data_IF_853415891981
#
_entry.id   IF_853415891981
#
_cell.length_a   1.000
_cell.length_b   1.000
_cell.length_c   1.000
_cell.angle_alpha   90.00
_cell.angle_beta   90.00
_cell.angle_gamma   90.00
#
_symmetry.space_group_name_H-M   'P 1'
#
loop_
_entity.id
_entity.type
_entity.pdbx_description
1 polymer ?
#
# COMPACT_ATOMS: atom_id res chain seq x y z
N UNK A 1 69.32 -33.35 -43.86
CA UNK A 1 70.70 -34.50 -43.64
C UNK A 1 71.75 -33.76 -43.75
N UNK A 2 72.10 -32.86 -45.06
CA UNK A 2 73.67 -32.23 -45.31
C UNK A 2 74.26 -31.47 -43.93
N UNK A 3 73.18 -31.09 -43.52
CA UNK A 3 73.29 -29.85 -42.05
C UNK A 3 74.39 -31.37 -40.89
N UNK A 4 73.29 -31.84 -40.86
CA UNK A 4 73.66 -32.68 -39.40
C UNK A 4 75.14 -34.07 -40.10
N UNK A 5 75.33 -33.73 -41.19
CA UNK A 5 76.83 -34.06 -41.68
C UNK A 5 77.70 -33.01 -41.63
N UNK A 6 77.46 -32.22 -42.00
CA UNK A 6 78.48 -31.11 -41.98
C UNK A 6 78.82 -30.99 -39.98
N UNK A 7 77.86 -31.14 -39.51
CA UNK A 7 78.05 -31.22 -38.01
C UNK A 7 78.80 -32.58 -37.02
N UNK A 8 78.54 -33.54 -38.22
CA UNK A 8 79.34 -34.59 -37.58
C UNK A 8 80.79 -34.47 -38.18
N UNK A 9 81.24 -33.92 -39.02
CA UNK A 9 82.35 -34.04 -39.93
C UNK A 9 83.40 -32.80 -39.18
N UNK A 10 82.34 -31.72 -38.60
CA UNK A 10 82.94 -30.95 -37.80
C UNK A 10 83.39 -31.56 -36.78
N UNK A 11 82.74 -32.02 -36.04
CA UNK A 11 83.20 -33.24 -34.64
C UNK A 11 83.79 -34.06 -35.19
N UNK A 12 84.45 -34.51 -36.25
CA UNK A 12 85.38 -35.83 -36.49
C UNK A 12 86.91 -35.10 -36.89
N UNK A 13 86.57 -33.92 -37.38
CA UNK A 13 87.87 -32.77 -37.67
C UNK A 13 88.28 -32.50 -36.22
N UNK A 14 87.57 -31.94 -34.99
CA UNK A 14 88.31 -31.81 -33.95
C UNK A 14 88.60 -32.82 -33.02
N UNK A 15 87.51 -33.92 -33.19
CA UNK A 15 88.35 -35.42 -32.36
C UNK A 15 89.76 -35.99 -33.34
N UNK A 16 90.46 -35.44 -33.78
CA UNK A 16 91.40 -35.75 -35.18
C UNK A 16 91.44 -37.05 -35.77
N UNK A 17 90.31 -37.28 -36.16
CA UNK A 17 89.65 -38.46 -37.09
C UNK A 17 89.21 -38.35 -38.28
N UNK A 18 90.29 -37.98 -39.29
CA UNK A 18 90.09 -37.62 -40.54
C UNK A 18 89.16 -38.33 -41.09
N UNK A 19 89.44 -39.77 -41.20
CA UNK A 19 88.86 -40.81 -41.93
C UNK A 19 87.26 -40.58 -41.80
N UNK A 20 86.89 -40.27 -40.92
CA UNK A 20 85.29 -40.34 -40.66
C UNK A 20 84.87 -39.00 -40.68
N UNK A 21 85.62 -37.97 -40.59
CA UNK A 21 85.02 -37.01 -41.19
C UNK A 21 84.90 -36.59 -43.04
N UNK A 22 86.48 -37.44 -43.49
CA UNK A 22 85.82 -37.34 -44.86
C UNK A 22 84.49 -38.42 -45.71
N UNK A 23 84.37 -39.17 -44.48
CA UNK A 23 83.01 -40.08 -44.80
C UNK A 23 81.91 -39.28 -44.54
N UNK A 24 81.59 -38.63 -43.59
CA UNK A 24 80.56 -37.77 -43.41
C UNK A 24 80.47 -36.81 -44.37
N UNK A 25 81.22 -36.09 -44.56
CA UNK A 25 81.38 -34.90 -45.77
C UNK A 25 80.94 -35.93 -47.30
N UNK A 26 81.39 -36.37 -47.92
CA UNK A 26 81.07 -37.22 -48.71
C UNK A 26 79.63 -38.00 -48.57
N UNK A 27 79.56 -38.56 -47.83
CA UNK A 27 78.04 -39.23 -47.77
C UNK A 27 77.08 -38.08 -47.80
N UNK A 28 77.57 -36.58 -47.27
CA UNK A 28 76.72 -35.40 -47.46
C UNK A 28 76.72 -34.91 -48.78
N UNK A 29 77.60 -35.18 -49.44
CA UNK A 29 77.92 -35.01 -51.01
C UNK A 29 76.93 -35.45 -51.44
N UNK A 30 76.87 -36.76 -51.23
CA UNK A 30 75.93 -37.64 -52.05
C UNK A 30 74.20 -37.64 -51.74
N UNK A 31 74.59 -37.44 -51.28
CA UNK A 31 72.96 -37.30 -50.52
C UNK A 31 72.59 -35.32 -51.12
N UNK A 32 73.76 -34.87 -51.52
CA UNK A 32 73.39 -33.32 -52.13
C UNK A 32 73.17 -33.63 -53.39
N UNK A 33 73.89 -34.79 -54.03
CA UNK A 33 73.89 -34.85 -55.49
C UNK A 33 72.34 -35.90 -56.07
N UNK A 34 72.18 -36.16 -54.81
CA UNK A 34 70.83 -37.37 -55.01
C UNK A 34 69.85 -36.29 -55.56
N UNK A 35 69.78 -35.27 -54.56
CA UNK A 35 68.70 -33.89 -53.81
C UNK A 35 68.56 -33.70 -55.19
N UNK A 36 69.13 -33.69 -56.17
CA UNK A 36 69.16 -32.40 -56.99
C UNK A 36 69.38 -31.28 -56.56
N UNK A 37 68.88 -30.41 -55.69
CA UNK A 37 69.05 -29.27 -54.93
C UNK A 37 70.41 -28.50 -55.20
N UNK A 38 70.49 -27.89 -56.01
CA UNK A 38 71.68 -26.63 -56.60
C UNK A 38 72.17 -26.00 -55.50
N UNK A 39 71.23 -25.86 -54.17
CA UNK A 39 71.69 -24.97 -52.85
C UNK A 39 72.22 -25.85 -51.93
N UNK A 40 71.64 -27.33 -51.88
CA UNK A 40 72.14 -28.51 -51.33
C UNK A 40 73.58 -28.90 -51.74
N UNK A 41 74.15 -28.79 -53.11
CA UNK A 41 75.32 -29.11 -53.88
C UNK A 41 76.08 -27.48 -53.37
N UNK A 42 75.69 -26.65 -53.39
CA UNK A 42 76.58 -25.58 -53.13
C UNK A 42 76.86 -25.48 -51.84
N UNK A 43 76.18 -26.09 -50.44
CA UNK A 43 76.46 -26.38 -49.00
C UNK A 43 77.57 -27.38 -48.59
N UNK A 44 76.84 -28.35 -49.47
CA UNK A 44 78.14 -29.73 -48.99
C UNK A 44 79.22 -29.94 -50.08
N UNK A 45 79.41 -28.64 -51.07
CA UNK A 45 80.75 -28.41 -51.52
C UNK A 45 81.40 -26.92 -50.50
N UNK A 46 81.13 -26.24 -50.34
CA UNK A 46 81.58 -25.35 -48.96
C UNK A 46 82.16 -26.58 -47.99
N UNK A 47 80.94 -27.39 -47.11
CA UNK A 47 81.97 -28.41 -45.89
C UNK A 47 83.23 -29.49 -46.75
N UNK A 48 83.25 -29.44 -47.78
CA UNK A 48 84.39 -30.16 -48.12
C UNK A 48 85.11 -29.22 -48.41
N UNK A 49 85.08 -27.76 -48.52
CA UNK A 49 86.16 -27.02 -48.93
C UNK A 49 87.04 -26.91 -47.42
N UNK A 50 85.82 -26.72 -46.31
CA UNK A 50 85.94 -26.44 -44.77
C UNK A 50 87.13 -27.82 -44.57
N UNK A 51 86.82 -29.19 -44.74
CA UNK A 51 87.35 -29.85 -44.67
C UNK A 51 88.62 -30.20 -44.81
N UNK A 52 88.73 -29.52 -46.15
CA UNK A 52 90.16 -30.02 -47.20
C UNK A 52 91.15 -28.69 -46.81
N UNK A 53 90.65 -27.89 -46.40
CA UNK A 53 91.11 -26.87 -45.62
C UNK A 53 91.86 -26.82 -44.41
N UNK A 54 91.06 -27.76 -43.47
CA UNK A 54 91.38 -28.28 -42.30
C UNK A 54 92.54 -29.32 -42.36
N UNK A 55 92.90 -30.26 -43.65
CA UNK A 55 93.07 -31.32 -44.05
C UNK A 55 94.91 -30.41 -44.53
N UNK A 56 94.54 -29.24 -45.32
CA UNK A 56 95.72 -28.20 -45.78
C UNK A 56 96.30 -29.10 -47.81
N UNK A 57 94.94 -29.81 -47.96
CA UNK A 57 95.07 -30.22 -49.67
C UNK A 57 94.46 -29.25 -50.57
N UNK A 58 95.61 -28.59 -50.78
CA UNK A 58 94.73 -27.31 -52.00
C UNK A 58 94.56 -27.73 -53.17
N UNK A 59 95.00 -28.67 -53.43
CA UNK A 59 93.77 -29.37 -55.46
C UNK A 59 92.69 -29.14 -55.05
N UNK A 60 92.30 -30.12 -53.91
CA UNK A 60 90.79 -30.17 -53.80
C UNK A 60 89.97 -29.28 -53.33
N UNK A 61 90.35 -28.06 -52.33
CA UNK A 61 89.77 -27.21 -52.38
C UNK A 61 89.70 -25.85 -53.71
N UNK A 62 90.75 -26.24 -54.65
CA UNK A 62 90.33 -25.56 -55.76
C UNK A 62 89.38 -25.97 -56.69
N UNK A 63 89.14 -27.20 -56.50
CA UNK A 63 87.95 -28.38 -57.78
C UNK A 63 86.85 -27.21 -56.75
N UNK A 64 86.78 -27.94 -55.85
CA UNK A 64 85.01 -27.76 -54.82
C UNK A 64 84.88 -25.88 -54.84
N UNK A 65 85.71 -25.40 -54.79
CA UNK A 65 85.93 -23.51 -54.95
C UNK A 65 85.29 -23.18 -56.11
N UNK A 66 85.34 -24.43 -57.49
CA UNK A 66 85.36 -24.00 -58.60
C UNK A 66 83.74 -24.43 -58.97
N UNK A 67 83.61 -25.69 -58.50
CA UNK A 67 82.47 -26.31 -58.51
C UNK A 67 81.35 -25.79 -57.33
N UNK A 68 81.33 -24.98 -56.66
CA UNK A 68 80.49 -23.96 -55.97
C UNK A 68 80.79 -22.70 -56.74
N UNK A 69 81.61 -21.67 -57.48
CA UNK A 69 81.38 -20.89 -58.07
C UNK A 69 80.26 -20.97 -59.84
N UNK A 70 80.77 -22.29 -60.00
CA UNK A 70 79.87 -22.63 -61.09
C UNK A 70 78.31 -22.72 -60.58
N UNK A 71 77.61 -23.24 -59.23
CA UNK A 71 76.47 -22.96 -59.28
C UNK A 71 76.11 -21.76 -58.49
N UNK A 72 76.83 -20.76 -58.43
CA UNK A 72 76.51 -19.46 -57.97
C UNK A 72 75.99 -18.30 -58.70
N UNK A 73 76.37 -18.96 -60.23
CA UNK A 73 76.60 -18.24 -61.35
C UNK A 73 74.92 -17.86 -61.80
N UNK A 74 74.78 -19.21 -61.46
CA UNK A 74 72.88 -19.36 -61.43
C UNK A 74 72.16 -19.34 -60.53
N UNK A 75 72.39 -19.28 -59.04
CA UNK A 75 72.16 -18.52 -58.01
C UNK A 75 72.52 -17.33 -57.35
N UNK A 76 71.77 -16.52 -57.65
CA UNK A 76 71.84 -14.72 -57.14
C UNK A 76 71.58 -14.76 -55.60
N UNK A 77 72.55 -15.35 -54.65
CA UNK A 77 72.53 -15.24 -53.27
C UNK A 77 73.46 -14.68 -52.73
N UNK A 78 73.37 -13.32 -52.16
CA UNK A 78 74.18 -12.90 -51.92
C UNK A 78 75.36 -13.63 -50.52
N UNK A 79 74.97 -14.39 -49.58
CA UNK A 79 75.16 -14.74 -48.30
C UNK A 79 76.42 -15.88 -48.53
N UNK A 80 75.81 -16.50 -49.74
CA UNK A 80 76.89 -17.79 -50.15
C UNK A 80 77.88 -17.11 -51.15
N UNK A 81 77.27 -16.15 -51.75
CA UNK A 81 78.70 -15.31 -52.47
C UNK A 81 79.49 -14.92 -51.77
N UNK A 82 79.22 -14.03 -50.22
CA UNK A 82 79.93 -14.12 -49.30
C UNK A 82 80.61 -14.53 -48.53
N UNK A 83 80.36 -16.18 -48.31
CA UNK A 83 80.98 -16.92 -48.09
C UNK A 83 82.13 -17.87 -49.33
N UNK A 84 81.57 -17.52 -50.88
CA UNK A 84 82.28 -18.01 -51.63
C UNK A 84 83.43 -16.88 -51.65
N UNK A 85 83.65 -15.94 -51.80
CA UNK A 85 84.61 -14.87 -51.69
C UNK A 85 85.74 -14.72 -50.23
N UNK A 86 84.97 -15.62 -48.99
CA UNK A 86 85.83 -15.66 -48.03
C UNK A 86 86.70 -16.95 -48.23
N UNK A 87 85.88 -18.22 -48.41
CA UNK A 87 86.82 -19.28 -48.74
C UNK A 87 87.86 -19.22 -49.90
N UNK A 88 87.23 -18.56 -50.81
CA UNK A 88 88.36 -18.23 -51.79
C UNK A 88 89.29 -17.35 -51.54
N UNK A 89 89.65 -16.44 -50.72
CA UNK A 89 90.55 -15.68 -49.92
C UNK A 89 91.42 -16.44 -49.15
N UNK A 90 91.15 -17.52 -48.48
CA UNK A 90 91.92 -18.31 -47.60
C UNK A 90 92.32 -18.93 -48.43
N UNK A 91 91.70 -19.71 -49.63
CA UNK A 91 92.20 -20.99 -50.53
C UNK A 91 93.42 -20.10 -51.24
N UNK A 92 93.25 -18.74 -51.80
CA UNK A 92 93.89 -17.94 -52.90
C UNK A 92 95.76 -17.68 -51.55
N UNK A 93 95.25 -17.12 -50.55
CA UNK A 93 96.65 -17.51 -49.30
C UNK A 93 97.09 -18.35 -49.28
N UNK A 94 96.44 -19.82 -49.63
CA UNK A 94 97.03 -21.10 -48.92
C UNK A 94 98.11 -21.57 -50.22
N UNK A 95 97.92 -21.42 -51.15
CA UNK A 95 98.79 -21.07 -53.05
C UNK A 95 99.57 -19.92 -52.91
N UNK A 96 99.86 -19.22 -51.78
CA UNK A 96 100.64 -17.96 -52.29
C UNK A 96 100.25 -16.71 -53.04
N UNK A 97 98.79 -16.87 -53.63
CA UNK A 97 98.50 -15.80 -54.58
C UNK A 97 97.87 -14.48 -53.29
N UNK A 98 98.36 -13.70 -52.97
CA UNK A 98 97.94 -12.97 -51.99
C UNK A 98 97.47 -11.55 -52.55
N UNK A 99 97.44 -11.22 -53.72
CA UNK A 99 96.75 -10.33 -54.78
C UNK A 99 95.11 -10.56 -54.76
N UNK A 100 95.03 -12.69 -54.65
CA UNK A 100 93.49 -12.77 -55.35
C UNK A 100 93.30 -12.47 -53.88
N UNK A 101 93.74 -12.92 -52.94
CA UNK A 101 93.30 -13.31 -51.23
C UNK A 101 93.01 -12.08 -50.84
N UNK A 102 93.41 -10.79 -50.86
CA UNK A 102 92.94 -9.41 -51.24
C UNK A 102 91.58 -8.77 -51.64
N UNK A 103 91.67 -9.09 -52.90
CA UNK A 103 90.78 -8.60 -54.10
C UNK A 103 89.10 -9.77 -53.16
N UNK A 104 89.04 -10.72 -53.21
CA UNK A 104 88.20 -11.39 -52.76
C UNK A 104 87.42 -11.28 -51.37
N UNK A 105 88.79 -10.80 -49.90
CA UNK A 105 88.48 -10.56 -48.80
C UNK A 105 87.44 -8.69 -49.19
N UNK A 106 88.36 -8.06 -50.32
CA UNK A 106 87.44 -6.38 -50.18
C UNK A 106 85.68 -6.88 -50.78
N UNK A 107 85.70 -7.95 -51.66
CA UNK A 107 84.51 -8.46 -52.33
C UNK A 107 83.57 -9.09 -51.14
N UNK A 108 84.16 -10.38 -50.31
CA UNK A 108 83.16 -10.12 -48.91
C UNK A 108 82.80 -9.16 -48.03
N UNK A 109 84.10 -8.32 -47.37
CA UNK A 109 83.52 -6.99 -46.76
C UNK A 109 82.34 -6.25 -47.60
N UNK A 110 82.44 -6.10 -48.34
CA UNK A 110 81.45 -5.25 -49.22
C UNK A 110 79.98 -6.09 -49.19
N UNK A 111 79.98 -6.73 -48.92
CA UNK A 111 78.30 -7.97 -49.70
C UNK A 111 78.26 -7.45 -48.07
N UNK A 112 79.15 -8.43 -46.81
CA UNK A 112 78.74 -8.20 -45.73
C UNK A 112 78.23 -7.20 -45.27
N UNK A 113 78.76 -5.70 -45.47
CA UNK A 113 77.90 -4.73 -44.96
C UNK A 113 77.08 -4.17 -45.65
N UNK A 114 76.54 -4.52 -47.09
CA UNK A 114 74.94 -4.71 -47.24
C UNK A 114 74.01 -5.72 -47.14
N UNK A 115 74.49 -6.93 -46.95
CA UNK A 115 73.37 -7.66 -46.24
C UNK A 115 73.38 -6.87 -44.87
N UNK A 116 74.03 -6.32 -43.84
CA UNK A 116 73.85 -6.13 -42.17
C UNK A 116 72.93 -4.94 -42.34
N UNK A 117 73.27 -4.14 -43.74
CA UNK A 117 72.68 -2.70 -43.90
C UNK A 117 71.15 -3.55 -44.18
N UNK A 118 70.93 -4.11 -45.14
CA UNK A 118 69.51 -4.75 -45.31
C UNK A 118 68.68 -5.18 -43.79
N UNK A 119 69.19 -6.24 -43.52
CA UNK A 119 69.06 -6.66 -42.14
C UNK A 119 68.50 -5.71 -41.00
N UNK A 120 69.13 -4.88 -40.70
CA UNK A 120 68.96 -3.32 -39.85
C UNK A 120 67.76 -3.08 -40.63
N UNK A 121 67.30 -2.05 -41.94
CA UNK A 121 66.27 -1.72 -42.33
C UNK A 121 65.18 -2.79 -42.74
N UNK A 122 64.81 -4.10 -42.46
CA UNK A 122 64.01 -4.92 -42.33
C UNK A 122 63.50 -5.09 -40.91
N UNK A 123 64.06 -4.74 -39.78
CA UNK A 123 64.27 -4.70 -38.12
C UNK A 123 63.64 -3.30 -37.96
N UNK A 124 64.00 -2.19 -38.82
CA UNK A 124 63.64 -0.88 -38.44
C UNK A 124 62.74 -0.96 -39.30
N UNK A 125 62.06 -1.24 -39.48
CA UNK A 125 60.23 -1.22 -40.27
C UNK A 125 59.69 -2.08 -40.04
N UNK A 126 60.16 -3.29 -39.41
CA UNK A 126 59.20 -4.52 -38.27
C UNK A 126 58.56 -3.24 -36.90
N UNK A 127 59.65 -2.75 -36.59
CA UNK A 127 59.78 -2.07 -35.28
C UNK A 127 58.64 -0.80 -35.63
N UNK A 128 58.97 -0.10 -36.54
CA UNK A 128 58.25 0.90 -36.98
C UNK A 128 56.66 0.58 -37.14
N UNK A 129 56.34 -0.75 -37.91
CA UNK A 129 55.02 -0.91 -38.08
C UNK A 129 54.37 -1.38 -36.84
N UNK A 130 55.14 -2.08 -36.14
CA UNK A 130 54.56 -2.32 -34.61
C UNK A 130 54.32 -1.33 -33.50
N UNK A 131 55.40 -0.14 -33.82
CA UNK A 131 54.99 0.57 -32.97
C UNK A 131 53.69 1.73 -33.39
N UNK A 132 53.80 1.73 -34.61
CA UNK A 132 52.54 2.37 -35.55
C UNK A 132 50.93 1.73 -34.96
N UNK A 133 50.49 0.17 -34.52
CA UNK A 133 49.85 -0.53 -34.52
C UNK A 133 49.83 -0.33 -32.69
N UNK A 134 50.59 -0.26 -32.39
CA UNK A 134 50.15 -0.07 -31.06
C UNK A 134 50.24 1.40 -30.53
N UNK A 135 50.22 2.48 -31.09
CA UNK A 135 50.14 3.88 -31.34
C UNK A 135 48.46 3.89 -31.74
N UNK A 136 47.81 3.28 -32.81
CA UNK A 136 46.57 3.03 -33.50
C UNK A 136 45.70 2.26 -32.12
N UNK A 137 46.20 1.39 -31.19
CA UNK A 137 45.50 0.75 -30.46
C UNK A 137 44.77 1.62 -29.09
N UNK A 138 45.89 2.37 -29.21
CA UNK A 138 46.14 3.35 -27.90
C UNK A 138 45.25 4.09 -28.48
N UNK A 139 44.94 5.06 -28.83
CA UNK A 139 43.89 6.08 -29.68
C UNK A 139 42.69 5.20 -29.57
N UNK A 140 42.33 4.31 -30.23
CA UNK A 140 40.95 3.34 -30.22
C UNK A 140 40.43 3.07 -28.78
N UNK A 141 41.38 2.92 -27.77
CA UNK A 141 41.22 2.99 -26.30
C UNK A 141 40.89 3.91 -25.57
N UNK A 142 41.55 4.72 -26.00
CA UNK A 142 41.16 6.17 -25.04
C UNK A 142 39.99 6.85 -25.76
N UNK A 143 40.03 6.83 -26.92
CA UNK A 143 38.37 7.02 -27.74
C UNK A 143 37.03 5.72 -26.90
N UNK A 144 37.41 4.94 -26.37
CA UNK A 144 36.12 3.68 -26.03
C UNK A 144 36.05 4.38 -24.40
N UNK A 145 37.39 4.34 -23.83
CA UNK A 145 37.40 5.30 -22.54
C UNK A 145 36.22 6.28 -22.66
N UNK A 146 36.63 7.19 -23.40
CA UNK A 146 35.81 8.43 -23.62
C UNK A 146 34.80 8.36 -24.17
N UNK A 147 34.30 7.66 -24.58
CA UNK A 147 32.76 7.29 -25.13
C UNK A 147 31.85 6.75 -23.84
N UNK A 148 32.91 5.67 -22.87
CA UNK A 148 32.20 4.86 -21.81
C UNK A 148 31.97 6.11 -20.96
N UNK A 149 32.84 7.36 -20.75
CA UNK A 149 32.85 8.08 -19.86
C UNK A 149 31.64 8.97 -19.95
N UNK A 150 31.35 9.58 -21.17
CA UNK A 150 30.50 10.58 -22.13
C UNK A 150 29.16 9.83 -21.41
N UNK A 151 29.04 8.53 -22.14
CA UNK A 151 27.53 7.77 -21.66
C UNK A 151 27.41 7.68 -20.40
N UNK A 152 28.12 7.39 -19.55
CA UNK A 152 28.09 6.94 -17.12
C UNK A 152 27.61 8.78 -17.21
N UNK A 153 28.45 9.94 -17.60
CA UNK A 153 27.84 11.30 -17.40
C UNK A 153 25.94 11.31 -18.25
N UNK A 154 26.02 10.85 -19.35
CA UNK A 154 24.51 11.04 -19.35
C UNK A 154 23.40 10.09 -18.76
N UNK A 155 23.50 8.95 -17.92
CA UNK A 155 23.15 8.40 -17.26
C UNK A 155 22.77 8.77 -16.05
N UNK A 156 23.78 9.14 -15.60
CA UNK A 156 23.84 9.85 -13.94
C UNK A 156 22.91 11.44 -14.04
N UNK A 157 23.19 12.38 -15.30
CA UNK A 157 22.17 13.12 -15.45
C UNK A 157 20.80 12.63 -15.78
N UNK A 158 20.56 11.45 -16.38
CA UNK A 158 18.93 10.72 -16.26
C UNK A 158 18.68 10.41 -15.51
N UNK A 159 19.33 10.03 -14.34
CA UNK A 159 18.91 9.33 -12.92
C UNK A 159 18.60 10.24 -12.08
N UNK A 160 19.78 11.64 -12.15
CA UNK A 160 19.14 12.93 -11.55
C UNK A 160 17.93 13.67 -11.61
N UNK A 161 17.19 13.43 -12.78
CA UNK A 161 16.20 13.98 -13.15
C UNK A 161 14.97 13.26 -12.68
N UNK A 162 15.44 11.93 -13.05
CA UNK A 162 14.03 10.94 -12.48
C UNK A 162 14.00 10.95 -11.07
N UNK A 163 14.92 11.37 -10.01
CA UNK A 163 14.95 11.40 -8.36
C UNK A 163 14.25 12.90 -8.46
N UNK A 164 14.25 13.72 -9.08
CA UNK A 164 13.73 14.74 -8.66
C UNK A 164 12.32 15.29 -9.35
N UNK A 165 11.81 14.22 -10.66
CA UNK A 165 9.71 14.04 -11.00
C UNK A 165 9.79 13.17 -9.38
N UNK A 166 10.10 11.98 -9.02
CA UNK A 166 9.96 11.27 -7.99
C UNK A 166 9.43 11.91 -7.00
N UNK A 167 10.53 12.93 -6.62
CA UNK A 167 10.08 13.69 -5.45
C UNK A 167 9.42 14.69 -5.48
N UNK A 168 9.21 15.16 -6.25
CA UNK A 168 8.26 16.33 -6.81
C UNK A 168 6.68 15.47 -6.78
N UNK A 169 6.56 14.26 -7.35
CA UNK A 169 5.19 13.38 -7.43
C UNK A 169 4.86 13.26 -5.97
N UNK A 170 5.86 12.93 -4.98
CA UNK A 170 6.11 11.96 -3.66
C UNK A 170 5.04 13.40 -2.87
N UNK A 171 5.91 14.70 -3.02
CA UNK A 171 5.46 16.18 -2.70
C UNK A 171 4.10 16.55 -2.93
N UNK A 172 3.50 16.07 -4.21
CA UNK A 172 2.09 16.57 -4.23
C UNK A 172 1.24 15.53 -4.21
N UNK A 173 1.45 14.11 -3.96
CA UNK A 173 0.65 13.14 -3.37
C UNK A 173 0.60 13.76 -1.89
N UNK A 174 1.37 13.65 -1.21
CA UNK A 174 1.13 14.05 0.27
C UNK A 174 0.27 15.70 0.82
N UNK A 175 1.23 16.66 -0.40
CA UNK A 175 0.21 18.02 -0.09
C UNK A 175 -1.32 17.66 -0.50
N UNK A 176 -2.10 16.79 -1.52
CA UNK A 176 -3.20 16.48 -2.09
C UNK A 176 -4.03 15.95 -0.71
N UNK A 177 -3.04 14.90 -0.40
CA UNK A 177 -3.33 13.89 0.55
C UNK A 177 -4.08 14.60 2.00
N UNK A 178 -3.46 15.73 2.38
CA UNK A 178 -3.19 16.90 3.42
C UNK A 178 -4.22 17.42 3.27
N UNK A 179 -4.12 18.33 2.06
CA UNK A 179 -5.57 18.77 1.65
C UNK A 179 -7.30 18.16 1.96
N UNK A 180 -6.95 17.01 1.38
CA UNK A 180 -8.24 16.04 1.59
C UNK A 180 -8.69 15.78 3.07
N UNK A 181 -7.48 15.58 3.70
CA UNK A 181 -7.62 15.50 5.24
C UNK A 181 -8.36 16.65 6.40
N UNK A 182 -7.92 17.82 5.56
CA UNK A 182 -8.11 18.91 6.48
C UNK A 182 -9.50 19.41 5.70
N UNK A 183 -10.36 19.16 4.31
CA UNK A 183 -11.53 19.23 3.89
C UNK A 183 -12.29 18.03 4.91
N UNK A 184 -12.05 17.29 5.32
CA UNK A 184 -13.06 16.01 5.75
C UNK A 184 -13.07 16.43 7.78
N UNK A 185 -11.74 17.03 8.06
CA UNK A 185 -12.14 17.36 9.58
C UNK A 185 -13.20 18.23 9.73
N UNK A 186 -12.94 19.69 8.38
CA UNK A 186 -14.02 20.46 8.39
C UNK A 186 -15.03 20.81 8.15
N UNK A 187 -15.45 19.85 7.63
CA UNK A 187 -16.58 19.15 6.79
C UNK A 187 -17.51 18.58 8.58
N UNK A 188 -16.69 17.79 9.27
CA UNK A 188 -16.63 17.30 10.23
C UNK A 188 -17.10 17.90 11.43
N UNK A 189 -16.23 19.07 11.65
CA UNK A 189 -16.74 20.02 12.66
C UNK A 189 -17.58 20.80 12.55
N UNK A 190 -18.08 21.50 10.98
CA UNK A 190 -19.07 22.12 10.74
C UNK A 190 -20.64 21.27 11.30
N UNK A 191 -20.85 19.94 10.71
CA UNK A 191 -21.88 19.12 10.76
C UNK A 191 -22.16 19.02 12.30
N UNK A 192 -20.90 18.84 13.12
CA UNK A 192 -21.26 18.87 14.58
C UNK A 192 -21.82 20.12 15.19
N UNK A 193 -20.77 21.12 14.67
CA UNK A 193 -21.71 22.69 14.93
C UNK A 193 -23.30 22.97 14.53
N UNK A 194 -23.57 22.43 13.37
CA UNK A 194 -25.02 23.09 13.28
C UNK A 194 -26.02 21.54 13.85
N UNK A 195 -25.16 20.56 14.58
CA UNK A 195 -26.26 19.44 15.21
C UNK A 195 -26.20 20.15 16.90
N UNK A 196 -25.28 20.90 16.84
CA UNK A 196 -25.17 21.35 18.74
C UNK A 196 -26.42 22.44 18.83
N UNK A 197 -26.40 23.44 17.41
CA UNK A 197 -27.01 24.43 17.72
C UNK A 197 -28.87 23.95 17.56
N UNK A 198 -29.04 22.79 16.91
CA UNK A 198 -30.49 22.28 16.46
C UNK A 198 -30.48 22.17 17.73
N UNK A 199 -30.11 20.97 18.47
CA UNK A 199 -30.31 20.65 19.95
C UNK A 199 -30.27 22.07 20.70
N UNK A 200 -29.44 23.18 21.12
CA UNK A 200 -29.95 24.36 21.46
C UNK A 200 -30.78 25.07 21.09
N UNK A 201 -31.57 24.96 20.07
CA UNK A 201 -32.46 25.98 20.07
C UNK A 201 -33.47 24.69 20.59
N UNK A 202 -33.72 23.60 20.22
CA UNK A 202 -34.75 22.89 20.70
C UNK A 202 -34.78 22.87 22.22
N UNK A 203 -33.75 22.62 22.67
CA UNK A 203 -33.74 23.20 24.17
C UNK A 203 -34.17 24.55 24.51
N UNK A 204 -34.05 25.39 24.39
CA UNK A 204 -34.79 26.96 24.56
C UNK A 204 -35.89 27.31 23.87
N UNK A 205 -36.44 26.48 22.53
CA UNK A 205 -38.26 26.26 22.81
C UNK A 205 -38.69 25.48 24.09
N UNK A 206 -38.22 24.46 24.27
CA UNK A 206 -39.09 23.50 25.51
C UNK A 206 -39.05 24.19 26.75
N UNK A 207 -38.00 25.29 27.05
CA UNK A 207 -37.73 26.07 28.15
C UNK A 207 -38.85 27.35 27.81
N UNK A 208 -39.49 27.77 26.47
CA UNK A 208 -40.24 28.49 26.77
C UNK A 208 -41.68 28.15 26.92
N UNK A 209 -41.59 26.59 26.42
CA UNK A 209 -42.91 25.98 25.98
C UNK A 209 -43.26 26.06 27.59
N UNK A 210 -42.51 25.06 28.30
CA UNK A 210 -42.34 24.93 30.04
C UNK A 210 -43.08 26.33 30.38
N UNK A 211 -41.91 27.14 30.63
CA UNK A 211 -42.52 28.51 30.97
C UNK A 211 -44.20 28.97 30.78
N UNK A 212 -44.52 28.76 29.66
CA UNK A 212 -45.84 29.17 29.18
C UNK A 212 -46.99 27.90 29.54
N UNK A 213 -46.49 26.25 29.95
CA UNK A 213 -47.55 25.59 30.79
C UNK A 213 -47.43 25.84 32.03
N UNK A 214 -46.41 26.05 32.85
CA UNK A 214 -46.52 26.56 34.21
C UNK A 214 -47.19 27.90 34.68
N UNK A 215 -47.16 29.20 33.73
CA UNK A 215 -47.54 30.56 34.00
C UNK A 215 -49.20 30.59 33.89
N UNK A 216 -49.58 29.35 33.31
CA UNK A 216 -51.08 28.96 33.14
C UNK A 216 -51.71 28.82 34.33
N UNK A 217 -51.80 27.65 34.98
CA UNK A 217 -52.32 27.13 36.28
C UNK A 217 -51.66 27.83 37.25
N UNK A 218 -50.61 28.92 37.36
CA UNK A 218 -50.04 29.72 38.54
C UNK A 218 -50.98 31.02 38.67
N UNK A 219 -51.37 31.21 37.05
CA UNK A 219 -52.59 32.39 36.87
C UNK A 219 -53.45 32.18 37.53
N UNK A 220 -54.56 30.95 37.38
CA UNK A 220 -55.57 30.93 37.85
C UNK A 220 -55.45 30.22 39.17
N UNK A 221 -54.67 29.98 39.92
CA UNK A 221 -54.47 29.84 41.29
C UNK A 221 -54.05 31.09 41.91
N UNK A 222 -53.58 31.96 41.69
CA UNK A 222 -53.66 33.34 41.62
C UNK A 222 -55.19 33.86 42.14
N UNK A 223 -55.78 33.87 40.98
CA UNK A 223 -57.18 34.07 40.87
C UNK A 223 -57.77 33.94 41.95
N UNK A 224 -58.19 32.49 42.07
CA UNK A 224 -59.13 31.89 42.88
C UNK A 224 -58.19 32.17 44.58
N UNK A 225 -57.06 32.88 44.60
CA UNK A 225 -56.63 33.15 46.15
C UNK A 225 -57.17 34.40 46.09
N UNK A 226 -57.07 35.47 45.12
CA UNK A 226 -57.41 36.95 44.83
C UNK A 226 -58.82 36.73 45.30
N UNK A 227 -60.10 36.03 44.66
CA UNK A 227 -61.23 36.00 45.03
C UNK A 227 -61.51 35.85 46.09
N UNK A 228 -60.92 34.36 47.32
CA UNK A 228 -61.05 34.55 48.52
C UNK A 228 -60.41 35.53 49.25
N UNK A 229 -59.43 36.20 48.72
CA UNK A 229 -59.26 37.42 49.69
C UNK A 229 -60.39 38.60 50.04
N UNK A 230 -60.73 38.76 48.67
CA UNK A 230 -61.90 39.71 48.43
C UNK A 230 -63.26 39.43 49.27
N UNK A 231 -63.26 38.41 49.53
CA UNK A 231 -64.67 37.52 50.24
C UNK A 231 -65.57 37.33 48.91
N UNK A 232 -65.49 37.32 47.55
CA UNK A 232 -66.57 36.99 46.73
C UNK A 232 -66.82 35.64 46.13
N UNK A 233 -66.18 34.91 46.82
CA UNK A 233 -66.12 33.38 46.79
C UNK A 233 -67.41 32.58 47.49
N UNK A 234 -68.70 32.69 47.04
CA UNK A 234 -69.43 32.28 48.18
C UNK A 234 -69.29 30.39 48.76
N UNK A 235 -69.02 29.88 48.23
CA UNK A 235 -67.99 28.51 48.62
C UNK A 235 -66.56 28.46 48.95
N UNK A 236 -66.31 28.59 49.88
CA UNK A 236 -64.51 28.78 50.55
C UNK A 236 -64.24 27.55 50.72
N UNK A 237 -64.69 26.06 50.67
CA UNK A 237 -64.56 24.55 50.44
C UNK A 237 -64.36 24.40 49.35
N UNK A 238 -64.87 24.27 48.05
CA UNK A 238 -65.09 24.17 46.30
C UNK A 238 -63.12 25.00 45.82
N UNK A 239 -63.14 26.30 46.64
CA UNK A 239 -62.24 27.27 46.33
C UNK A 239 -61.09 26.24 46.69
N UNK A 240 -60.83 26.20 48.11
CA UNK A 240 -59.15 25.60 48.21
C UNK A 240 -59.40 24.13 47.69
N UNK A 241 -60.68 23.06 47.21
CA UNK A 241 -60.26 22.15 46.21
C UNK A 241 -59.50 22.46 45.07
N UNK A 242 -60.47 23.63 44.28
CA UNK A 242 -59.59 23.89 43.40
C UNK A 242 -57.94 24.18 43.22
N UNK A 243 -57.44 25.05 44.47
CA UNK A 243 -56.41 25.65 44.72
C UNK A 243 -55.90 24.07 45.15
N UNK A 244 -55.81 23.54 45.42
CA UNK A 244 -54.77 22.22 45.63
C UNK A 244 -55.27 21.09 44.79
N UNK A 245 -56.43 21.51 43.95
CA UNK A 245 -56.21 20.37 42.92
C UNK A 245 -55.01 21.43 41.61
N UNK A 246 -54.82 22.52 41.41
CA UNK A 246 -54.40 23.62 40.60
C UNK A 246 -52.83 23.26 41.25
N UNK A 247 -52.39 23.17 42.56
CA UNK A 247 -51.13 22.41 43.49
C UNK A 247 -50.98 21.45 42.70
N UNK A 248 -51.75 20.51 43.09
CA UNK A 248 -50.89 19.20 42.62
C UNK A 248 -50.94 19.03 41.00
N UNK A 249 -51.72 19.33 39.86
CA UNK A 249 -51.51 20.03 38.69
C UNK A 249 -49.88 20.65 38.50
N UNK A 250 -49.64 21.60 39.03
CA UNK A 250 -48.22 21.88 39.25
C UNK A 250 -47.38 20.92 39.00
N UNK A 251 -47.17 20.51 41.09
CA UNK A 251 -46.38 19.22 40.91
C UNK A 251 -45.97 18.19 40.17
N UNK A 252 -47.11 17.78 39.42
CA UNK A 252 -47.16 16.23 38.39
C UNK A 252 -46.49 16.97 37.11
N UNK A 253 -46.74 18.47 36.84
CA UNK A 253 -46.27 19.20 35.54
C UNK A 253 -44.42 19.28 35.93
N UNK A 254 -44.22 19.82 37.19
CA UNK A 254 -42.39 19.90 37.43
C UNK A 254 -41.94 18.33 37.60
N UNK A 255 -42.68 17.38 37.93
CA UNK A 255 -41.97 15.98 37.90
C UNK A 255 -41.78 15.44 36.57
N UNK A 256 -42.96 15.60 35.86
CA UNK A 256 -43.08 14.97 34.22
C UNK A 256 -41.37 15.76 33.62
N UNK A 257 -41.39 17.30 33.72
CA UNK A 257 -40.20 17.82 33.32
C UNK A 257 -38.65 17.43 34.01
N UNK A 258 -38.87 17.03 35.09
CA UNK A 258 -37.72 16.49 35.86
C UNK A 258 -37.55 15.17 34.78
N UNK A 259 -38.33 14.26 35.13
CA UNK A 259 -38.44 12.74 34.40
C UNK A 259 -37.46 13.04 33.16
N UNK A 260 -38.09 13.51 32.36
CA UNK A 260 -37.80 14.30 30.78
C UNK A 260 -36.59 14.59 30.21
N UNK A 261 -36.42 15.32 31.59
CA UNK A 261 -34.93 15.95 31.35
C UNK A 261 -33.84 14.57 32.13
N UNK A 262 -33.93 14.25 32.76
CA UNK A 262 -33.73 12.54 33.21
C UNK A 262 -33.25 12.06 32.01
N UNK A 263 -34.31 11.59 31.43
CA UNK A 263 -34.23 10.79 30.48
C UNK A 263 -33.17 10.71 29.38
N UNK A 264 -33.50 12.25 28.62
CA UNK A 264 -32.53 12.81 27.80
C UNK A 264 -30.98 12.65 28.05
N UNK A 265 -30.87 13.12 29.65
CA UNK A 265 -28.91 13.18 29.22
C UNK A 265 -28.75 11.76 29.68
N UNK A 266 -29.61 10.89 29.70
CA UNK A 266 -29.15 9.54 29.78
C UNK A 266 -28.78 9.41 31.42
N UNK A 267 -28.97 10.11 32.54
CA UNK A 267 -28.37 9.87 33.55
C UNK A 267 -29.71 9.25 34.49
N UNK A 268 -31.18 9.18 33.77
CA UNK A 268 -32.13 8.05 33.88
C UNK A 268 -31.67 6.31 34.04
N UNK A 269 -31.37 5.65 35.16
CA UNK A 269 -30.59 4.72 35.53
C UNK A 269 -32.02 3.88 35.80
N UNK A 270 -32.46 2.64 34.91
CA UNK A 270 -33.52 1.80 34.97
C UNK A 270 -33.27 0.72 36.38
N UNK A 271 -33.86 0.40 36.95
CA UNK A 271 -34.59 -0.28 38.18
C UNK A 271 -34.86 -1.94 37.78
N UNK A 272 -33.90 -2.55 36.59
CA UNK A 272 -34.66 -3.66 36.34
C UNK A 272 -34.61 -4.73 36.71
N UNK A 273 -35.86 -5.23 37.55
CA UNK A 273 -35.63 -6.97 38.23
C UNK A 273 -37.08 -7.64 37.60
N UNK A 274 -36.68 -8.78 37.78
CA UNK A 274 -37.26 -9.79 36.87
C UNK A 274 -38.98 -10.10 37.68
N UNK A 275 -39.44 -10.67 36.43
CA UNK A 275 -40.92 -10.88 36.94
C UNK A 275 -41.80 -11.71 36.42
N UNK A 276 -42.84 -12.22 36.96
CA UNK A 276 -43.91 -13.41 36.12
C UNK A 276 -44.92 -12.38 35.26
N UNK A 277 -45.02 -12.44 34.06
CA UNK A 277 -45.23 -11.34 33.10
C UNK A 277 -46.80 -11.73 33.41
N UNK A 278 -47.39 -13.24 33.91
CA UNK A 278 -48.68 -13.02 34.00
C UNK A 278 -49.24 -12.52 34.83
N UNK A 279 -48.79 -12.88 36.66
CA UNK A 279 -49.10 -11.82 37.51
C UNK A 279 -48.77 -10.58 37.41
N UNK A 280 -48.18 -10.14 36.83
CA UNK A 280 -48.03 -8.50 36.60
C UNK A 280 -49.20 -8.29 36.26
N UNK A 281 -49.28 -8.48 34.77
CA UNK A 281 -50.73 -7.93 34.23
C UNK A 281 -51.81 -8.70 34.47
N UNK A 282 -52.04 -9.36 35.17
CA UNK A 282 -53.60 -9.55 36.10
C UNK A 282 -53.86 -8.48 36.60
N UNK A 283 -53.07 -8.09 37.72
CA UNK A 283 -52.71 -7.00 38.50
C UNK A 283 -53.26 -5.99 38.09
N UNK A 284 -52.40 -5.41 36.63
CA UNK A 284 -52.98 -4.33 35.77
C UNK A 284 -53.95 -4.67 35.28
N UNK A 285 -54.52 -5.88 34.56
CA UNK A 285 -56.02 -5.67 34.09
C UNK A 285 -56.92 -5.71 35.31
N UNK A 286 -56.55 -6.25 36.41
CA UNK A 286 -57.70 -5.56 37.61
C UNK A 286 -58.00 -4.05 37.77
N UNK A 287 -56.77 -3.48 38.16
CA UNK A 287 -56.47 -1.83 38.15
C UNK A 287 -57.46 -0.63 36.89
N UNK A 288 -56.84 -1.57 35.69
CA UNK A 288 -57.02 -0.66 34.68
C UNK A 288 -58.97 -0.91 34.08
N UNK A 289 -59.72 -2.08 34.87
CA UNK A 289 -60.08 -2.40 34.68
C UNK A 289 -61.63 -1.34 35.66
N UNK A 290 -61.13 -1.10 36.82
CA UNK A 290 -61.59 -0.30 37.39
C UNK A 290 -61.63 1.28 37.27
N UNK A 291 -60.13 1.32 36.85
CA UNK A 291 -60.31 3.31 36.31
C UNK A 291 -60.54 3.51 35.10
N UNK A 292 -61.45 2.30 34.20
CA UNK A 292 -62.02 2.68 32.51
C UNK A 292 -63.54 2.14 33.28
N UNK A 293 -64.03 1.36 34.47
CA UNK A 293 -64.79 1.59 34.85
C UNK A 293 -65.51 3.19 35.40
N UNK A 294 -64.95 3.63 35.72
CA UNK A 294 -65.60 4.73 36.84
C UNK A 294 -65.25 5.68 36.08
N UNK A 295 -64.93 5.68 35.03
CA UNK A 295 -65.10 6.92 33.63
C UNK A 295 -66.74 6.33 33.16
N UNK A 296 -67.17 5.43 33.35
CA UNK A 296 -68.87 5.34 32.42
C UNK A 296 -67.65 4.64 31.02
N UNK A 297 -66.57 4.26 31.16
CA UNK A 297 -66.07 3.07 29.68
C UNK A 297 -66.43 1.68 29.84
N UNK A 298 -66.63 0.70 28.82
CA UNK A 298 -66.33 -0.69 28.57
C UNK A 298 -65.20 -0.73 29.01
N UNK A 299 -64.35 -1.92 29.39
CA UNK A 299 -63.37 -2.14 29.60
C UNK A 299 -63.18 -4.00 29.16
N UNK A 300 -62.48 -3.89 27.93
CA UNK A 300 -62.18 -5.21 27.44
C UNK A 300 -60.09 -5.63 27.51
N UNK A 301 -60.32 -7.11 27.83
CA UNK A 301 -58.85 -7.85 27.74
C UNK A 301 -58.98 -8.61 26.96
N UNK A 302 -57.66 -8.68 26.81
CA UNK A 302 -57.29 -9.76 25.74
C UNK A 302 -55.31 -10.23 26.08
N UNK A 303 -55.39 -11.09 27.06
CA UNK A 303 -53.91 -11.12 27.77
C UNK A 303 -53.57 -12.38 27.66
N UNK A 304 -52.73 -12.86 26.62
CA UNK A 304 -52.04 -14.21 26.08
C UNK A 304 -50.68 -14.36 26.52
N UNK A 305 -50.48 -14.82 27.60
CA UNK A 305 -48.99 -15.01 28.06
C UNK A 305 -48.85 -16.54 28.39
N UNK A 306 -47.89 -16.77 29.00
CA UNK A 306 -47.45 -18.04 28.87
C UNK A 306 -47.12 -18.42 30.86
N UNK A 307 -47.44 -19.15 31.44
CA UNK A 307 -47.00 -18.85 33.20
C UNK A 307 -45.93 -18.91 33.04
N UNK A 308 -44.62 -19.34 32.59
CA UNK A 308 -43.24 -19.87 32.98
C UNK A 308 -42.80 -18.48 32.16
N UNK A 309 -43.59 -17.49 31.92
CA UNK A 309 -42.36 -15.85 30.77
C UNK A 309 -42.19 -15.33 31.84
N UNK A 310 -40.98 -14.46 32.30
CA UNK A 310 -40.32 -14.00 32.82
C UNK A 310 -39.93 -13.08 32.57
N UNK A 311 -40.32 -11.66 32.64
CA UNK A 311 -39.71 -10.19 32.07
C UNK A 311 -39.23 -9.94 32.91
N UNK A 312 -37.67 -9.03 32.65
CA UNK A 312 -37.09 -8.16 32.74
C UNK A 312 -37.07 -6.65 32.78
N UNK A 313 -37.71 -5.38 33.83
CA UNK A 313 -38.26 -4.70 33.24
C UNK A 313 -38.25 -3.45 34.56
N UNK A 314 -38.37 -2.14 34.04
CA UNK A 314 -38.26 -1.33 35.37
C UNK A 314 -39.48 -1.16 35.46
N UNK A 315 -40.18 -2.20 36.91
CA UNK A 315 -41.55 -2.18 36.91
C UNK A 315 -42.40 -0.50 37.21
N UNK A 316 -41.38 0.28 37.66
CA UNK A 316 -42.25 1.70 37.88
C UNK A 316 -42.54 2.44 36.98
N UNK A 317 -41.92 2.44 35.42
CA UNK A 317 -41.33 3.03 34.89
C UNK A 317 -42.72 2.51 33.62
N UNK A 318 -43.07 1.11 34.01
CA UNK A 318 -43.67 0.26 33.08
C UNK A 318 -45.34 0.70 34.13
N UNK A 319 -45.91 0.88 34.97
CA UNK A 319 -46.36 1.28 35.78
C UNK A 319 -47.28 2.85 35.32
N UNK A 320 -45.99 3.65 34.86
CA UNK A 320 -46.22 5.05 34.76
C UNK A 320 -46.40 5.14 33.21
N UNK A 321 -45.90 3.90 32.20
CA UNK A 321 -46.74 3.83 31.02
C UNK A 321 -47.77 3.55 30.61
N UNK A 322 -48.44 2.10 31.22
CA UNK A 322 -49.67 2.20 31.69
C UNK A 322 -50.24 3.07 31.84
N UNK A 323 -50.50 3.80 32.81
CA UNK A 323 -51.59 4.52 33.88
C UNK A 323 -51.08 5.64 32.81
N UNK A 324 -50.07 6.57 32.07
CA UNK A 324 -50.30 7.83 30.74
C UNK A 324 -51.36 7.02 29.77
N UNK A 325 -51.16 6.15 29.36
CA UNK A 325 -51.52 5.56 28.53
C UNK A 325 -53.53 4.98 28.69
N UNK A 326 -53.46 4.77 29.82
CA UNK A 326 -54.89 4.64 30.39
C UNK A 326 -55.30 5.80 30.74
N UNK A 327 -55.42 6.73 31.25
CA UNK A 327 -55.60 7.94 31.48
C UNK A 327 -56.02 8.81 30.39
N UNK A 328 -55.10 8.88 29.27
CA UNK A 328 -55.48 9.25 27.59
C UNK A 328 -56.57 8.58 27.27
N UNK A 329 -56.87 7.39 27.26
CA UNK A 329 -57.63 6.54 26.40
C UNK A 329 -59.21 6.78 27.53
N UNK A 330 -58.89 7.17 28.43
CA UNK A 330 -60.36 7.54 29.31
C UNK A 330 -60.81 8.69 29.35
N UNK A 331 -59.59 9.74 29.41
CA UNK A 331 -59.87 11.03 28.94
C UNK A 331 -60.60 11.77 27.98
N UNK A 332 -59.93 11.00 26.38
CA UNK A 332 -60.32 11.32 25.56
C UNK A 332 -61.31 10.28 24.31
N UNK A 333 -61.86 9.40 24.86
CA UNK A 333 -63.13 8.24 24.77
C UNK A 333 -64.29 9.17 24.89
N UNK A 334 -65.40 9.24 23.48
CA UNK A 334 -66.85 10.12 24.50
C UNK A 334 -67.39 8.53 24.97
N UNK A 335 -68.27 8.75 25.43
CA UNK A 335 -69.13 8.34 26.31
C UNK A 335 -70.34 7.79 25.38
N UNK A 336 -71.16 6.54 25.07
CA UNK A 336 -70.51 4.99 25.16
C UNK A 336 -69.45 5.07 24.11
N UNK A 337 -68.16 4.72 25.09
CA UNK A 337 -67.12 3.64 24.59
C UNK A 337 -66.69 3.07 25.28
N UNK A 338 -65.46 2.48 24.42
CA UNK A 338 -64.47 1.23 25.44
C UNK A 338 -63.39 1.22 25.39
N UNK A 339 -62.17 0.81 26.38
CA UNK A 339 -60.78 0.82 25.96
C UNK A 339 -60.49 -1.19 26.09
N UNK A 340 -59.53 -1.50 25.40
CA UNK A 340 -59.21 -2.66 24.90
C UNK A 340 -58.21 -2.76 25.51
N UNK A 341 -57.79 -3.54 26.43
CA UNK A 341 -56.19 -4.19 26.35
C UNK A 341 -55.50 -5.38 25.48
N UNK A 342 -54.77 -5.39 25.13
CA UNK A 342 -54.21 -6.78 24.49
C UNK A 342 -52.66 -7.01 24.80
N UNK A 343 -52.09 -7.84 25.31
CA UNK A 343 -51.17 -8.50 25.49
C UNK A 343 -50.93 -9.67 25.69
N UNK A 344 -48.97 -9.61 24.42
CA UNK A 344 -48.81 -10.82 24.19
C UNK A 344 -47.53 -10.97 24.33
N UNK A 345 -46.75 -12.02 25.49
CA UNK A 345 -45.54 -11.68 26.11
C UNK A 345 -45.07 -13.44 25.40
N UNK A 346 -43.58 -13.59 25.26
CA UNK A 346 -42.93 -14.70 24.97
C UNK A 346 -41.42 -14.56 25.30
N UNK A 347 -40.68 -15.67 25.06
CA UNK A 347 -39.30 -15.63 25.55
C UNK A 347 -38.44 -14.39 25.17
N UNK A 348 -38.86 -13.51 23.78
CA UNK A 348 -38.19 -12.75 22.91
C UNK A 348 -38.72 -11.19 23.35
N UNK A 349 -40.28 -11.17 23.45
CA UNK A 349 -40.83 -10.17 23.74
C UNK A 349 -41.97 -9.72 23.95
N UNK A 350 -41.97 -8.62 24.73
CA UNK A 350 -43.51 -8.09 25.07
C UNK A 350 -44.00 -7.26 24.96
N UNK A 351 -45.24 -7.70 24.14
CA UNK A 351 -46.26 -6.58 23.01
C UNK A 351 -47.37 -6.15 23.90
N UNK A 352 -47.76 -5.01 23.82
CA UNK A 352 -48.57 -4.10 24.54
C UNK A 352 -49.73 -3.43 23.61
N UNK A 353 -51.02 -3.51 24.06
CA UNK A 353 -51.59 -2.71 23.11
C UNK A 353 -52.53 -2.25 23.63
N UNK A 354 -53.13 -1.30 23.35
CA UNK A 354 -54.43 -0.24 24.16
C UNK A 354 -55.32 0.13 23.08
N UNK A 355 -56.53 -0.04 22.86
CA UNK A 355 -57.13 0.65 21.92
C UNK A 355 -58.38 1.13 22.19
N UNK A 356 -58.78 2.08 21.96
CA UNK A 356 -59.84 2.70 22.30
C UNK A 356 -61.15 3.20 21.05
N UNK A 357 -62.37 3.84 21.44
CA UNK A 357 -62.70 3.90 20.35
C UNK A 357 -63.18 5.78 20.12
N UNK A 358 -64.00 5.84 19.55
CA UNK A 358 -64.02 7.30 18.67
C UNK A 358 -64.04 8.45 20.06
N UNK A 359 -63.34 9.54 19.89
CA UNK A 359 -63.23 10.48 18.65
C UNK A 359 -61.36 9.90 18.61
N UNK A 360 -61.62 9.32 17.26
CA UNK A 360 -60.08 9.19 16.67
C UNK A 360 -59.12 10.23 16.66
N UNK A 361 -57.96 10.07 16.19
CA UNK A 361 -57.10 11.03 15.64
C UNK A 361 -56.57 11.37 14.27
N UNK A 362 -57.05 12.47 14.00
CA UNK A 362 -56.84 12.72 12.12
C UNK A 362 -55.15 12.38 12.09
N UNK A 363 -55.28 11.73 10.56
CA UNK A 363 -53.67 11.15 10.31
C UNK A 363 -52.63 11.94 10.54
N UNK A 364 -52.66 13.39 10.19
CA UNK A 364 -52.09 14.62 10.36
C UNK A 364 -51.29 14.65 11.77
N UNK A 365 -52.17 14.28 12.62
CA UNK A 365 -51.41 14.35 14.18
C UNK A 365 -50.79 12.97 14.63
N UNK A 366 -51.19 12.25 14.10
CA UNK A 366 -50.90 10.91 14.55
C UNK A 366 -49.13 10.62 14.95
N UNK A 367 -48.98 10.78 14.09
CA UNK A 367 -47.18 10.89 14.48
C UNK A 367 -46.59 11.99 15.11
N UNK A 368 -47.20 13.17 15.51
CA UNK A 368 -47.31 14.38 16.50
C UNK A 368 -47.24 13.99 17.89
N UNK A 369 -47.98 12.76 17.84
CA UNK A 369 -48.33 12.65 19.46
C UNK A 369 -47.60 12.50 20.41
N UNK A 370 -46.40 11.64 19.79
CA UNK A 370 -44.85 11.77 20.95
C UNK A 370 -44.39 13.48 21.36
N UNK A 371 -44.63 14.03 20.22
CA UNK A 371 -43.60 15.54 20.24
C UNK A 371 -44.24 15.96 21.86
N UNK A 372 -43.20 16.64 22.30
CA UNK A 372 -43.37 17.15 23.61
C UNK A 372 -44.23 18.56 23.75
N UNK A 373 -44.82 17.79 24.70
CA UNK A 373 -45.96 19.48 25.00
C UNK A 373 -47.68 19.69 23.81
N UNK A 374 -47.43 18.72 22.47
CA UNK A 374 -48.29 18.45 21.66
C UNK A 374 -49.68 18.12 21.79
N UNK A 375 -50.92 18.75 21.79
CA UNK A 375 -52.03 18.42 21.34
C UNK A 375 -53.30 18.63 20.56
N UNK A 376 -53.85 18.14 20.19
CA UNK A 376 -54.85 18.30 18.97
C UNK A 376 -55.53 19.24 19.03
N UNK A 377 -56.37 19.21 20.09
CA UNK A 377 -57.42 20.79 20.74
C UNK A 377 -57.27 21.24 22.01
N UNK A 378 -56.70 22.84 21.73
CA UNK A 378 -56.46 23.30 23.18
C UNK A 378 -57.83 24.09 24.08
N UNK A 379 -58.94 23.80 23.64
CA UNK A 379 -60.05 23.65 23.96
C UNK A 379 -61.05 22.58 25.24
N UNK A 380 -60.84 21.56 24.80
CA UNK A 380 -61.20 20.27 25.58
C UNK A 380 -60.50 20.21 26.41
N UNK A 381 -59.34 20.48 26.14
CA UNK A 381 -58.07 19.93 27.10
C UNK A 381 -57.86 20.72 28.32
N UNK A 382 -57.88 22.02 28.39
CA UNK A 382 -58.38 23.14 29.77
C UNK A 382 -59.03 22.83 30.69
N UNK A 383 -59.82 21.77 30.29
CA UNK A 383 -60.76 21.38 31.18
C UNK A 383 -60.04 20.26 31.81
N UNK A 384 -59.62 19.66 31.16
CA UNK A 384 -59.12 18.33 31.74
C UNK A 384 -57.49 18.21 32.15
N UNK A 385 -56.58 19.16 31.84
CA UNK A 385 -55.38 19.56 32.61
C UNK A 385 -54.10 18.80 32.22
N UNK A 386 -54.41 17.75 31.00
CA UNK A 386 -53.34 17.23 30.95
C UNK A 386 -51.91 17.98 29.84
N UNK A 387 -50.62 17.36 30.95
CA UNK A 387 -49.21 18.47 30.77
C UNK A 387 -49.04 18.14 28.82
N UNK A 388 -49.39 17.41 28.39
CA UNK A 388 -49.14 17.09 27.02
C UNK A 388 -47.48 16.42 26.83
N UNK A 389 -47.07 15.83 28.11
CA UNK A 389 -45.76 15.64 28.09
C UNK A 389 -46.03 13.58 28.84
N UNK A 390 -47.28 13.38 28.99
CA UNK A 390 -47.27 11.93 29.06
C UNK A 390 -46.65 10.84 27.59
N UNK A 391 -47.16 11.42 26.57
CA UNK A 391 -47.21 10.03 25.98
C UNK A 391 -45.29 10.06 25.67
N UNK A 392 -44.73 11.70 25.51
CA UNK A 392 -43.26 11.39 25.33
C UNK A 392 -42.50 11.37 26.47
N UNK A 393 -42.81 11.03 27.48
CA UNK A 393 -42.20 10.23 28.89
C UNK A 393 -42.70 8.98 28.28
N UNK A 394 -43.65 8.37 27.86
CA UNK A 394 -43.75 7.11 27.66
C UNK A 394 -42.74 6.74 26.61
N UNK A 395 -42.80 7.22 25.55
CA UNK A 395 -41.68 7.01 24.40
C UNK A 395 -40.40 7.11 24.91
N UNK A 396 -39.85 7.95 25.91
CA UNK A 396 -38.29 7.72 26.57
C UNK A 396 -38.74 6.95 26.91
N UNK A 397 -39.75 5.91 27.86
CA UNK A 397 -38.89 4.88 29.07
C UNK A 397 -38.95 4.22 28.33
N UNK A 398 -39.88 3.28 27.11
CA UNK A 398 -39.96 2.82 26.04
C UNK A 398 -38.42 2.17 25.22
N UNK A 399 -37.96 3.48 24.76
CA UNK A 399 -36.51 3.76 24.13
C UNK A 399 -35.37 3.34 25.52
N UNK A 400 -35.20 3.93 26.48
CA UNK A 400 -34.47 3.64 27.59
C UNK A 400 -34.38 2.25 27.95
N UNK A 401 -36.18 1.24 27.93
CA UNK A 401 -35.99 -0.44 28.04
C UNK A 401 -35.67 -1.07 26.32
N UNK A 402 -35.07 -0.01 25.26
CA UNK A 402 -34.67 -0.46 23.72
C UNK A 402 -35.66 -1.07 22.69
N UNK A 403 -37.01 -0.75 23.65
CA UNK A 403 -38.33 -0.60 23.14
C UNK A 403 -38.79 0.19 22.08
N UNK A 404 -40.07 -0.50 21.29
CA UNK A 404 -40.80 0.80 20.78
C UNK A 404 -42.30 1.08 20.48
N UNK A 405 -42.40 2.28 20.61
CA UNK A 405 -43.66 2.74 20.69
C UNK A 405 -44.38 3.51 19.60
N UNK A 406 -45.93 3.23 19.56
CA UNK A 406 -46.39 3.50 18.04
C UNK A 406 -47.36 4.03 18.31
N UNK A 407 -48.23 5.35 17.79
CA UNK A 407 -49.38 5.30 17.53
C UNK A 407 -49.83 4.83 16.25
N UNK A 408 -50.98 4.49 16.37
CA UNK A 408 -51.98 4.38 15.03
C UNK A 408 -53.56 4.37 15.39
N UNK A 409 -54.49 4.59 13.69
CA UNK A 409 -55.48 4.77 14.03
C UNK A 409 -56.31 3.17 14.96
N UNK A 410 -56.83 3.62 15.80
CA UNK A 410 -58.27 2.65 16.32
C UNK A 410 -58.89 1.54 15.38
N UNK A 411 -59.28 0.41 15.58
CA UNK A 411 -59.82 -0.14 14.22
C UNK A 411 -61.28 0.49 14.86
N UNK A 412 -62.06 0.40 16.06
CA UNK A 412 -62.72 1.12 16.58
C UNK A 412 -63.43 2.42 16.72
N UNK A 413 -62.72 3.00 15.40
CA UNK A 413 -62.74 4.38 15.43
C UNK A 413 -61.91 5.57 16.43
N UNK A 414 -61.43 4.90 17.56
CA UNK A 414 -60.43 5.76 18.45
C UNK A 414 -58.54 5.71 18.04
N UNK A 415 -57.95 6.02 19.15
CA UNK A 415 -56.80 5.79 18.82
C UNK A 415 -55.89 4.20 19.50
N UNK A 416 -54.91 4.08 18.69
CA UNK A 416 -54.30 2.38 19.31
C UNK A 416 -52.69 3.06 19.39
N UNK A 417 -52.45 2.97 20.79
CA UNK A 417 -50.88 2.73 21.21
C UNK A 417 -50.44 1.09 21.14
N UNK A 418 -49.37 0.93 20.90
CA UNK A 418 -48.65 -0.18 20.68
C UNK A 418 -47.21 0.10 21.28
N UNK A 419 -46.88 -0.96 21.93
CA UNK A 419 -45.94 -0.94 22.99
C UNK A 419 -45.08 -2.60 22.88
N UNK A 420 -43.76 -2.19 22.32
CA UNK A 420 -42.75 -3.42 22.09
C UNK A 420 -41.68 -3.15 22.56
N UNK A 421 -41.61 -4.10 23.98
CA UNK A 421 -39.66 -4.58 25.05
C UNK A 421 -39.21 -6.05 24.81
N UNK A 422 -38.27 -5.29 24.05
CA UNK A 422 -37.40 -6.60 24.57
C UNK A 422 -37.33 -7.55 25.52
N UNK A 423 -37.27 -8.48 25.74
CA UNK A 423 -37.02 -9.37 26.80
C UNK A 423 -35.41 -10.24 26.65
N UNK A 424 -35.12 -10.65 25.93
CA UNK A 424 -33.99 -11.38 25.49
C UNK A 424 -33.05 -10.58 26.51
N UNK A 425 -31.52 -10.92 27.05
CA UNK A 425 -30.86 -10.69 27.49
C UNK A 425 -29.79 -9.97 26.29
N UNK A 426 -29.15 -9.06 26.42
CA UNK A 426 -28.15 -8.34 25.47
C UNK A 426 -27.02 -8.43 26.74
#
# INVERSE_FOLDING_TARGET
>A
MATAKHTLMQLYLKIGNQHMALSSAESGLNAALKSGSALSKIYSYFNLVELHLALKNSELIGLYLSRTKELLTDIDNRLLNQKQHGYTAIYAELIGDYKLAAEQLKLENKLAASLFEEHLNKAVEKNKKQLTAIEQQQRIDDEIQKNKLATAQMNNQRLEKQIWLLSAGIVLLFSTLALVLYYFKHRKALFKAKLYQYNLIEKDKMLADISHELRTPLSVLKLHIEALELDIQENRDLAYSKINGKIAQLNNLISDVYQLSQAENKTLTLNLHQYNAAQIFAEYEQDMRRYVCSHQLTFFADIVIADDVEITVDKQKLDQILNNIFTNACLYTDTPGHVRLKVRANMQELFIQVDDTSPGVGKAHIGKLFDRLYRVEESRSRASGGSGLGLSICQSFVELMSGTINALPGKSGGLCIRVLLPLGNK
#
